data_IF_225632831942
#
_entry.id   IF_225632831942
#
_cell.length_a   1.000
_cell.length_b   1.000
_cell.length_c   1.000
_cell.angle_alpha   90.00
_cell.angle_beta   90.00
_cell.angle_gamma   90.00
#
_symmetry.space_group_name_H-M   'P 1'
#
loop_
_entity.id
_entity.type
_entity.pdbx_description
1 polymer ?
#
# COMPACT_ATOMS: atom_id res chain seq x y z
N UNK A 1 -19.43 -6.60 10.99
CA UNK A 1 -18.82 -7.20 10.02
C UNK A 1 -17.63 -6.05 9.69
N UNK A 2 -16.35 -6.58 10.27
CA UNK A 2 -15.09 -6.28 10.21
C UNK A 2 -14.91 -6.81 8.54
N UNK A 3 -15.33 -6.53 7.24
CA UNK A 3 -14.48 -7.07 6.46
C UNK A 3 -13.10 -7.22 6.02
N UNK A 4 -12.59 -7.64 5.43
CA UNK A 4 -11.57 -7.40 5.06
C UNK A 4 -10.87 -6.14 4.37
N UNK A 5 -9.50 -5.50 4.60
CA UNK A 5 -9.33 -4.37 3.72
C UNK A 5 -9.30 -4.72 2.54
N UNK A 6 -9.80 -3.81 1.24
CA UNK A 6 -9.32 -4.02 0.39
C UNK A 6 -8.85 -2.60 -0.73
N UNK A 7 -8.04 -2.73 -1.74
CA UNK A 7 -7.54 -1.50 -2.55
C UNK A 7 -9.01 -1.09 -3.14
N UNK A 8 -8.92 -0.13 -4.45
CA UNK A 8 -9.25 0.21 -5.58
C UNK A 8 -9.83 -1.28 -6.60
N UNK A 9 -9.11 -2.15 -6.71
CA UNK A 9 -9.22 -3.22 -7.77
C UNK A 9 -9.83 -4.18 -7.07
N UNK A 10 -10.40 -3.73 -5.62
CA UNK A 10 -11.24 -5.11 -4.76
C UNK A 10 -10.48 -6.28 -4.13
N UNK A 11 -8.51 -6.02 -4.10
CA UNK A 11 -7.87 -6.93 -4.06
C UNK A 11 -7.83 -6.82 -2.49
N UNK A 12 -7.83 -8.30 -1.66
CA UNK A 12 -7.52 -8.39 -0.38
C UNK A 12 -6.18 -7.82 0.02
N UNK A 13 -5.70 -6.92 1.34
CA UNK A 13 -4.80 -6.14 1.79
C UNK A 13 -4.64 -6.84 3.09
N UNK A 14 -3.09 -7.41 3.16
CA UNK A 14 -2.42 -7.43 4.48
C UNK A 14 -2.81 -7.10 5.57
N UNK A 15 -2.07 -7.80 6.65
CA UNK A 15 -1.98 -7.09 7.67
C UNK A 15 -0.59 -6.04 7.95
N UNK A 16 -0.98 -4.74 7.86
CA UNK A 16 -0.12 -3.30 7.60
C UNK A 16 -0.04 -3.02 6.35
N UNK A 17 -0.77 -3.46 5.56
CA UNK A 17 -1.29 -2.90 4.18
C UNK A 17 -2.23 -2.02 3.96
N UNK A 18 -2.31 -0.85 3.43
CA UNK A 18 -3.47 0.36 2.86
C UNK A 18 -3.04 0.85 1.74
N UNK A 19 -3.97 0.85 0.87
CA UNK A 19 -3.95 1.96 -0.47
C UNK A 19 -4.10 3.44 0.04
N UNK A 20 -3.55 4.58 -0.04
CA UNK A 20 -3.13 5.55 -0.07
C UNK A 20 -4.14 6.69 -1.06
N UNK A 21 -4.34 7.74 -0.65
CA UNK A 21 -5.14 8.79 -1.73
C UNK A 21 -4.90 8.80 -2.98
N UNK A 22 -3.55 8.90 -2.90
CA UNK A 22 -2.95 9.01 -4.14
C UNK A 22 -2.29 7.46 -4.88
N UNK A 23 -2.89 6.64 -4.55
CA UNK A 23 -2.91 5.27 -5.51
C UNK A 23 -1.42 4.21 -4.98
N UNK A 24 -1.32 5.41 -3.97
CA UNK A 24 0.49 4.18 -3.50
C UNK A 24 -0.20 3.36 -2.62
N UNK A 25 0.57 2.04 -2.05
CA UNK A 25 0.31 1.27 -1.19
C UNK A 25 1.34 1.75 -0.03
N UNK A 26 1.02 1.24 1.40
CA UNK A 26 1.97 1.17 2.49
C UNK A 26 1.95 0.59 3.43
N UNK A 27 3.01 -0.25 3.62
CA UNK A 27 2.98 -1.51 4.54
C UNK A 27 3.56 -0.58 5.50
N UNK A 28 3.09 -0.44 6.88
CA UNK A 28 3.12 -0.62 8.09
C UNK A 28 3.34 -1.51 8.98
N UNK A 29 4.83 -1.10 9.59
CA UNK A 29 5.10 -2.21 10.52
C UNK A 29 6.07 -1.44 11.96
N UNK A 30 6.33 -2.47 12.96
CA UNK A 30 6.70 -1.98 14.25
C UNK A 30 8.18 -2.23 14.31
N UNK A 31 8.71 -1.37 14.18
CA UNK A 31 10.20 -1.63 14.78
C UNK A 31 10.49 -2.49 16.44
N UNK A 32 11.80 -2.52 16.56
CA UNK A 32 12.20 -3.12 18.04
C UNK A 32 11.80 -2.15 19.24
N UNK A 33 11.87 -0.66 18.81
CA UNK A 33 11.51 0.39 19.35
C UNK A 33 10.79 0.83 20.11
N UNK A 34 9.61 -0.11 19.25
CA UNK A 34 8.14 0.26 19.26
C UNK A 34 7.36 1.29 18.39
N UNK A 35 7.77 2.22 17.74
CA UNK A 35 8.11 3.13 16.60
C UNK A 35 7.52 2.36 15.60
N UNK A 36 6.39 3.09 15.09
CA UNK A 36 5.15 2.84 13.44
C UNK A 36 6.22 3.11 12.71
N UNK A 37 6.78 2.35 11.33
CA UNK A 37 7.08 2.86 10.46
C UNK A 37 6.41 2.17 9.32
N UNK A 38 6.77 2.89 7.91
CA UNK A 38 5.99 2.81 6.64
C UNK A 38 6.79 2.91 5.44
N UNK A 39 6.50 1.87 5.03
CA UNK A 39 7.43 1.69 3.03
C UNK A 39 6.37 1.88 2.41
N UNK A 40 6.46 2.64 1.31
CA UNK A 40 5.87 3.16 0.22
C UNK A 40 6.17 2.45 -1.33
N UNK A 41 4.67 1.97 -1.82
CA UNK A 41 5.18 1.60 -3.59
C UNK A 41 3.74 1.92 -4.11
N UNK A 42 4.19 2.14 -5.64
CA UNK A 42 3.25 2.29 -6.30
C UNK A 42 2.82 0.67 -7.31
N UNK A 43 3.10 -0.13 -6.38
CA UNK A 43 2.72 -1.67 -6.86
C UNK A 43 2.46 -2.47 -5.61
N UNK A 44 1.49 -3.19 -5.64
CA UNK A 44 1.30 -4.29 -4.49
C UNK A 44 1.86 -5.45 -5.33
N UNK A 45 1.54 -5.67 -6.16
CA UNK A 45 2.25 -6.82 -6.70
C UNK A 45 3.34 -6.43 -8.03
N UNK A 46 4.04 -7.46 -8.87
CA UNK A 46 5.31 -6.99 -9.07
C UNK A 46 4.59 -6.68 -10.49
N UNK A 47 3.40 -7.13 -11.17
CA UNK A 47 2.81 -6.88 -12.65
C UNK A 47 1.96 -5.49 -12.24
N UNK A 48 1.85 -5.19 -11.27
CA UNK A 48 1.13 -3.72 -11.61
C UNK A 48 2.35 -2.82 -12.05
N UNK A 49 1.06 -1.77 -13.12
CA UNK A 49 1.71 -0.38 -13.70
C UNK A 49 2.20 0.63 -12.68
N UNK A 50 3.10 1.10 -12.60
CA UNK A 50 3.55 2.28 -12.18
C UNK A 50 3.10 3.73 -13.02
N UNK A 51 1.96 5.08 -11.99
CA UNK A 51 1.91 6.09 -13.24
C UNK A 51 3.60 6.39 -14.26
N UNK A 52 2.70 7.00 -15.19
CA UNK A 52 3.89 7.34 -16.54
C UNK A 52 3.80 8.93 -15.49
N UNK A 53 5.69 9.00 -15.23
CA UNK A 53 5.99 10.24 -15.04
C UNK A 53 5.88 10.96 -16.39
N UNK A 54 5.20 11.61 -16.97
CA UNK A 54 5.30 12.70 -18.22
C UNK A 54 6.16 13.52 -17.50
N UNK A 55 7.13 13.80 -17.39
CA UNK A 55 8.19 15.31 -17.62
C UNK A 55 7.60 16.34 -18.41
N UNK A 56 7.17 17.05 -18.38
CA UNK A 56 6.89 18.03 -19.70
C UNK A 56 7.90 19.29 -19.12
#
# INVERSE_FOLDING_TARGET
>A
MSGKRRDSKNRILRNGESQRQDGRYAFKYIVATGKQQFVYSWKLEKTDKTPHTTNA
#
